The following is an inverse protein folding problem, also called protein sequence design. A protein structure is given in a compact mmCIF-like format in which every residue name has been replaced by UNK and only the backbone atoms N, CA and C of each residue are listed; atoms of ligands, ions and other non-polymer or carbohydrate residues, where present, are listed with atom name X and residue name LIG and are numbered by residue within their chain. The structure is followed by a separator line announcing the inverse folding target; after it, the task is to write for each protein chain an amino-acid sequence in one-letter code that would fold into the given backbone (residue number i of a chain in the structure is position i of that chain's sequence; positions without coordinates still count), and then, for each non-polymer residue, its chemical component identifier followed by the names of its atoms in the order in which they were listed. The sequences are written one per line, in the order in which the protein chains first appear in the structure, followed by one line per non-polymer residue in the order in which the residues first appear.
data_IF_348078295748
#
_entry.id   IF_348078295748
#
_cell.length_a   1.000
_cell.length_b   1.000
_cell.length_c   1.000
_cell.angle_alpha   90.00
_cell.angle_beta   90.00
_cell.angle_gamma   90.00
#
_symmetry.space_group_name_H-M   'P 1'
#
loop_
_entity.id
_entity.type
_entity.pdbx_description
1 polymer ?
#
# COMPACT_ATOMS: atom_id res chain seq x y z
N UNK A 1 -7.08 8.13 -4.12
CA UNK A 1 -5.62 7.64 -3.41
C UNK A 1 -5.65 6.08 -4.70
N UNK A 2 -4.12 6.18 -4.55
CA UNK A 2 -3.43 5.55 -5.71
C UNK A 2 -2.41 4.70 -4.73
N UNK A 3 -2.43 3.24 -5.13
CA UNK A 3 -1.69 2.45 -4.51
C UNK A 3 -0.67 1.56 -5.42
N UNK A 4 0.56 0.72 -4.86
CA UNK A 4 1.63 -0.45 -5.54
C UNK A 4 1.25 -1.36 -4.63
N UNK A 5 0.94 -2.56 -4.69
CA UNK A 5 0.66 -3.40 -4.00
C UNK A 5 1.31 -4.58 -4.73
N UNK A 6 2.32 -5.25 -3.59
CA UNK A 6 3.63 -6.36 -4.00
C UNK A 6 3.27 -7.19 -2.81
N UNK A 7 2.88 -8.48 -3.95
CA UNK A 7 2.64 -10.29 -3.10
C UNK A 7 4.02 -10.47 -2.55
N UNK A 8 4.43 -10.45 -1.47
CA UNK A 8 5.85 -10.56 -0.80
C UNK A 8 6.15 -11.72 -0.08
N UNK A 9 7.81 -12.62 -0.32
CA UNK A 9 7.66 -13.81 0.81
C UNK A 9 8.09 -12.94 2.19
N UNK A 10 8.68 -11.82 2.32
CA UNK A 10 8.67 -10.71 3.53
C UNK A 10 9.34 -9.16 3.12
N UNK A 11 8.99 -8.86 3.65
CA UNK A 11 8.84 -6.98 3.75
C UNK A 11 9.87 -6.58 4.91
N UNK A 12 10.63 -5.49 4.62
CA UNK A 12 10.29 -4.77 5.90
C UNK A 12 10.65 -3.28 5.56
N UNK A 13 11.07 -2.55 7.26
CA UNK A 13 11.22 -0.87 6.73
C UNK A 13 11.81 -0.37 7.95
N UNK A 14 13.36 0.02 7.30
CA UNK A 14 14.78 0.35 8.01
C UNK A 14 14.40 2.51 8.13
N UNK A 15 14.49 3.08 9.43
CA UNK A 15 14.63 4.12 9.54
C UNK A 15 16.11 3.93 10.69
N UNK A 16 16.92 5.15 9.47
CA UNK A 16 18.40 4.93 10.93
C UNK A 16 18.92 3.91 10.98
N UNK A 17 19.13 3.02 9.99
CA UNK A 17 19.48 1.43 10.09
C UNK A 17 19.13 1.19 11.03
N UNK A 18 17.49 0.88 11.92
CA UNK A 18 16.75 0.35 12.47
C UNK A 18 15.38 -0.07 12.18
N UNK A 19 15.29 -1.42 12.25
CA UNK A 19 13.77 -1.90 11.64
C UNK A 19 12.85 -1.59 12.22
N UNK A 20 11.79 -0.29 11.59
CA UNK A 20 10.57 -0.20 12.57
C UNK A 20 9.46 -1.12 12.39
N UNK A 21 9.63 -1.84 10.84
CA UNK A 21 8.18 -2.52 10.71
C UNK A 21 8.83 -3.66 9.90
N UNK A 22 8.43 -5.04 10.11
CA UNK A 22 8.45 -6.02 9.29
C UNK A 22 7.42 -7.02 9.68
N UNK A 23 7.61 -7.88 8.15
CA UNK A 23 6.34 -8.92 7.94
C UNK A 23 6.55 -10.06 6.98
N UNK A 24 6.46 -10.76 7.07
CA UNK A 24 6.44 -12.30 6.57
C UNK A 24 5.44 -12.40 5.43
N UNK A 25 5.05 -13.59 4.99
CA UNK A 25 4.18 -13.52 3.66
C UNK A 25 3.16 -13.12 3.71
N UNK A 26 2.76 -11.77 2.88
CA UNK A 26 1.90 -10.97 2.84
C UNK A 26 1.92 -9.67 1.82
N UNK A 27 0.96 -8.90 2.09
CA UNK A 27 0.78 -7.37 0.99
C UNK A 27 1.97 -6.33 1.48
N UNK A 28 3.17 -5.92 0.58
CA UNK A 28 3.37 -4.57 1.14
C UNK A 28 2.47 -3.54 0.00
N UNK A 29 1.79 -3.07 0.73
CA UNK A 29 1.29 -1.60 0.07
C UNK A 29 2.25 -0.45 0.01
N UNK A 30 2.18 0.48 -1.22
CA UNK A 30 2.65 1.26 -1.20
C UNK A 30 1.45 2.55 -1.49
N UNK A 31 1.67 3.57 -0.44
CA UNK A 31 0.15 4.16 -0.76
C UNK A 31 0.49 5.89 -1.21
N UNK A 32 0.11 6.24 -1.87
CA UNK A 32 -0.02 7.80 -2.59
C UNK A 32 -1.40 8.31 -2.37
N UNK A 33 -1.46 9.47 -1.93
CA UNK A 33 -2.79 10.55 -1.31
C UNK A 33 -2.83 11.83 -1.85
N UNK A 34 -3.92 11.96 -2.68
CA UNK A 34 -4.03 13.39 -3.21
C UNK A 34 -5.29 14.39 -2.53
N UNK A 35 -5.44 15.46 -2.56
CA UNK A 35 -6.33 16.46 -1.86
C UNK A 35 -8.07 16.11 -2.41
N UNK A 36 -8.22 15.33 -3.45
CA UNK A 36 -9.27 15.15 -3.70
C UNK A 36 -9.76 13.56 -3.34
N UNK A 37 -9.16 12.61 -2.20
CA UNK A 37 -9.14 11.55 -1.68
C UNK A 37 -10.33 12.08 -1.17
N UNK A 38 -11.40 10.77 -0.24
CA UNK A 38 -12.18 10.83 0.23
C UNK A 38 -12.66 9.76 1.01
N UNK A 39 -13.42 9.50 2.69
CA UNK A 39 -13.50 8.36 3.07
C UNK A 39 -14.37 7.34 2.17
N UNK A 40 -15.01 7.78 1.01
CA UNK A 40 -15.49 6.63 0.25
C UNK A 40 -14.32 6.16 -0.74
N UNK A 41 -13.23 6.82 -1.04
CA UNK A 41 -11.85 6.06 -1.68
C UNK A 41 -11.20 5.03 -0.51
N UNK A 42 -10.99 5.59 0.56
CA UNK A 42 -11.00 4.72 2.20
C UNK A 42 -11.14 3.46 1.97
N UNK A 43 -12.56 3.25 2.30
CA UNK A 43 -13.38 2.44 2.47
C UNK A 43 -13.29 1.62 1.30
N UNK A 44 -13.41 1.97 0.22
CA UNK A 44 -13.66 1.33 -1.28
C UNK A 44 -12.16 0.28 -1.56
N UNK A 45 -10.86 1.47 -1.23
CA UNK A 45 -9.69 0.76 -1.38
C UNK A 45 -9.30 0.01 -0.15
N UNK A 46 -9.54 0.01 0.74
CA UNK A 46 -9.28 -0.47 2.30
C UNK A 46 -9.87 -2.45 1.14
N UNK A 47 -11.17 -2.37 1.02
CA UNK A 47 -11.62 -3.48 1.06
C UNK A 47 -11.26 -4.24 -0.16
N UNK A 48 -11.10 -3.29 -1.25
CA UNK A 48 -9.88 -4.01 -2.46
C UNK A 48 -9.22 -4.96 -1.94
N UNK A 49 -8.09 -4.35 -1.28
CA UNK A 49 -7.17 -4.71 -0.82
C UNK A 49 -6.76 -6.38 -0.13
N UNK A 50 -7.67 -5.91 1.05
CA UNK A 50 -7.55 -7.10 2.18
C UNK A 50 -8.96 -8.44 1.34
N UNK A 51 -9.64 -8.14 0.14
CA UNK A 51 -10.10 -9.13 -0.57
C UNK A 51 -9.17 -9.59 -2.13
N UNK A 52 -8.39 -9.06 -2.31
CA UNK A 52 -7.81 -8.89 -3.32
C UNK A 52 -7.63 -10.54 -3.45
N UNK A 53 -7.73 -11.64 -4.61
CA UNK A 53 -7.29 -13.20 -4.58
C UNK A 53 -5.95 -13.07 -5.48
N UNK A 54 -4.76 -12.49 -4.90
CA UNK A 54 -3.41 -13.37 -5.31
C UNK A 54 -2.80 -14.25 -4.67
N UNK A 55 -3.19 -14.65 -4.08
CA UNK A 55 -2.58 -15.97 -3.28
C UNK A 55 -3.01 -17.52 -3.78
N UNK A 56 -2.28 -18.05 -3.95
CA UNK A 56 -2.31 -19.25 -4.99
C UNK A 56 -3.31 -20.67 -3.92
N UNK A 57 -3.95 -20.97 -3.85
CA UNK A 57 -4.82 -22.13 -3.55
C UNK A 57 -3.96 -23.33 -4.04
N UNK A 58 -4.73 -24.79 -3.37
CA UNK A 58 -3.87 -25.95 -3.94
C UNK A 58 -3.84 -26.44 -4.30
N UNK A 59 -4.03 -25.89 -5.78
CA UNK A 59 -4.69 -26.41 -7.08
C UNK A 59 -3.33 -25.74 -8.16
N UNK A 60 -2.22 -24.11 -6.83
CA UNK A 60 -1.52 -23.39 -7.61
C UNK A 60 -2.49 -22.11 -8.25
N UNK A 61 -3.20 -22.27 -8.40
CA UNK A 61 -4.60 -20.93 -8.87
C UNK A 61 -4.57 -19.79 -8.03
N UNK A 62 -4.02 -18.15 -8.42
CA UNK A 62 -4.55 -16.98 -7.62
C UNK A 62 -5.88 -16.84 -7.52
N UNK A 63 -6.23 -17.17 -6.07
CA UNK A 63 -7.83 -17.65 -5.84
C UNK A 63 -8.02 -17.02 -4.39
N UNK A 64 -6.64 -17.09 -3.51
CA UNK A 64 -7.41 -16.60 -2.45
C UNK A 64 -6.41 -15.35 -2.07
N UNK A 65 -7.51 -14.45 -1.11
CA UNK A 65 -7.13 -13.32 -0.62
C UNK A 65 -6.26 -13.23 0.67
N UNK A 66 -5.45 -12.20 1.31
CA UNK A 66 -4.97 -12.24 2.31
C UNK A 66 -5.37 -12.50 3.72
N UNK A 67 -7.04 -12.04 3.75
CA UNK A 67 -7.62 -13.16 4.74
C UNK A 67 -7.67 -14.61 4.81
N UNK A 68 -7.79 -14.76 3.41
CA UNK A 68 -7.94 -16.60 3.87
C UNK A 68 -6.67 -16.90 3.67
N UNK A 69 -5.52 -16.49 3.25
CA UNK A 69 -4.19 -17.53 4.14
C UNK A 69 -3.33 -16.69 5.33
N UNK A 70 -4.18 -15.81 5.95
CA UNK A 70 -4.37 -15.41 7.42
C UNK A 70 -2.75 -14.50 7.08
N UNK A 71 -2.64 -13.77 6.42
CA UNK A 71 -1.09 -13.14 5.64
C UNK A 71 -1.29 -11.76 6.80
N UNK A 72 -0.04 -10.96 6.33
CA UNK A 72 -0.20 -9.94 6.94
C UNK A 72 -0.12 -8.57 5.68
N UNK A 73 -0.40 -7.42 5.99
CA UNK A 73 -0.26 -6.13 4.89
C UNK A 73 0.74 -5.05 5.65
N UNK A 74 1.79 -4.68 5.36
CA UNK A 74 2.66 -3.03 5.56
C UNK A 74 2.04 -2.28 4.63
N UNK A 75 2.23 -0.95 5.11
CA UNK A 75 1.66 -0.01 4.37
C UNK A 75 2.42 1.11 4.85
N UNK A 76 3.17 1.92 3.26
CA UNK A 76 4.28 2.46 3.46
C UNK A 76 3.58 3.60 2.89
N UNK A 77 3.66 5.13 3.07
CA UNK A 77 3.43 6.40 2.79
C UNK A 77 4.55 6.25 1.24
N UNK A 78 3.61 6.95 0.27
CA UNK A 78 4.33 6.68 -1.09
C UNK A 78 4.12 8.09 -1.76
N UNK A 79 4.02 8.88 -1.76
CA UNK A 79 3.42 10.55 -2.52
C UNK A 79 3.73 10.67 -4.10
N UNK A 80 5.03 9.96 -4.22
CA UNK A 80 5.72 9.63 -6.07
C UNK A 80 4.88 9.04 -6.26
N UNK A 81 3.68 8.65 -6.10
CA UNK A 81 3.03 7.74 -6.95
C UNK A 81 2.33 8.58 -7.75
N UNK A 82 1.98 10.13 -7.40
CA UNK A 82 1.31 11.00 -7.69
C UNK A 82 2.01 11.91 -8.49
N UNK A 83 3.33 11.50 -9.13
CA UNK A 83 4.39 12.05 -9.83
C UNK A 83 4.00 12.59 -11.29
N UNK A 84 4.05 13.64 -11.97
CA UNK A 84 3.83 13.94 -13.02
C UNK A 84 4.96 14.19 -14.19
N UNK A 85 5.16 13.15 -14.71
CA UNK A 85 6.68 13.11 -16.06
C UNK A 85 6.07 13.16 -17.62
N UNK A 86 5.31 13.47 -17.72
CA UNK A 86 4.62 14.20 -19.04
C UNK A 86 5.71 15.13 -19.64
N UNK A 87 6.50 16.43 -18.80
CA UNK A 87 7.13 17.22 -19.33
C UNK A 87 8.64 17.35 -18.58
N UNK A 88 9.88 17.48 -19.47
CA UNK A 88 11.17 17.10 -18.90
C UNK A 88 11.13 15.94 -17.96
N UNK A 89 12.06 15.75 -17.26
CA UNK A 89 13.03 14.70 -16.36
C UNK A 89 13.04 14.97 -14.95
N UNK A 90 12.36 16.09 -14.71
CA UNK A 90 11.85 16.08 -13.25
C UNK A 90 10.71 15.83 -12.67
N UNK A 91 10.61 14.77 -12.20
CA UNK A 91 8.83 14.64 -12.08
C UNK A 91 8.42 16.27 -10.87
N UNK A 92 7.26 16.08 -11.07
CA UNK A 92 6.13 17.32 -10.46
C UNK A 92 5.13 16.54 -9.91
N UNK A 93 5.07 16.75 -8.08
CA UNK A 93 4.60 15.98 -7.48
C UNK A 93 3.24 17.26 -6.72
N UNK A 94 2.84 18.41 -7.39
CA UNK A 94 2.08 18.97 -7.27
C UNK A 94 0.62 18.14 -7.74
N UNK A 95 0.58 17.11 -7.57
CA UNK A 95 -0.95 16.16 -7.24
C UNK A 95 -0.80 15.66 -5.80
N UNK A 96 0.57 15.56 -5.41
CA UNK A 96 0.23 15.09 -4.17
C UNK A 96 -0.29 15.99 -3.10
N UNK A 97 -1.01 15.46 -2.23
CA UNK A 97 -1.29 15.85 -0.51
C UNK A 97 -0.45 16.10 -0.04
N UNK A 98 -0.50 17.64 0.42
CA UNK A 98 0.63 17.92 1.53
C UNK A 98 0.09 16.47 2.67
N UNK A 99 1.21 17.18 3.71
CA UNK A 99 1.09 16.25 5.19
C UNK A 99 0.16 16.69 6.04
N UNK A 100 -0.45 17.64 6.06
CA UNK A 100 -1.71 18.22 6.51
C UNK A 100 -2.93 17.63 6.16
N UNK A 101 -2.92 17.13 4.55
CA UNK A 101 -4.05 16.86 4.15
C UNK A 101 -4.05 15.32 4.18
N UNK A 102 -2.82 14.89 3.99
CA UNK A 102 -2.42 13.02 3.83
C UNK A 102 -1.98 12.56 4.46
N UNK A 103 -1.67 12.88 6.01
CA UNK A 103 -1.49 12.31 7.20
C UNK A 103 -2.97 11.75 8.09
N UNK A 104 -4.08 12.28 8.50
CA UNK A 104 -5.21 12.01 8.57
C UNK A 104 -5.81 11.07 7.84
N UNK A 105 -5.65 10.93 6.31
CA UNK A 105 -6.42 10.39 5.28
C UNK A 105 -5.20 9.00 5.45
N UNK A 106 -3.91 9.11 5.47
CA UNK A 106 -3.41 7.80 5.82
C UNK A 106 -3.66 6.79 6.92
N UNK A 107 -3.94 7.93 8.06
CA UNK A 107 -4.20 7.26 9.29
C UNK A 107 -5.32 5.79 9.48
N UNK A 108 -6.61 6.92 8.79
CA UNK A 108 -7.81 6.44 8.46
C UNK A 108 -7.67 5.51 7.50
N UNK A 109 -7.04 5.31 6.58
CA UNK A 109 -7.11 4.11 5.39
C UNK A 109 -5.86 2.97 6.18
N UNK A 110 -5.07 3.22 7.38
CA UNK A 110 -4.39 2.33 8.20
C UNK A 110 -5.63 1.60 9.22
N UNK A 111 -6.40 2.48 9.94
CA UNK A 111 -7.22 1.92 10.48
C UNK A 111 -8.28 0.81 10.13
N UNK A 112 -8.90 1.44 8.67
CA UNK A 112 -9.95 0.74 7.87
C UNK A 112 -9.08 -0.55 7.67
N UNK A 113 -8.04 -0.84 7.20
CA UNK A 113 -7.14 -1.52 6.68
C UNK A 113 -6.66 -3.14 7.67
N UNK A 114 -6.96 -2.42 9.22
CA UNK A 114 -6.87 -3.33 10.91
C UNK A 114 -8.21 -3.49 10.81
N UNK A 115 -9.34 -2.72 10.50
CA UNK A 115 -10.42 -3.47 10.62
C UNK A 115 -11.06 -4.13 10.29
N UNK A 116 -10.73 -4.32 8.62
CA UNK A 116 -11.01 -5.67 7.50
C UNK A 116 -10.36 -6.60 7.76
N UNK A 117 -8.69 -6.22 8.06
CA UNK A 117 -8.05 -7.62 8.00
C UNK A 117 -8.28 -8.26 9.72
N UNK A 118 -8.75 -7.94 10.68
CA UNK A 118 -8.73 -8.22 11.83
C UNK A 118 -7.10 -8.26 12.96
N UNK A 119 -6.12 -7.83 12.43
CA UNK A 119 -4.99 -7.36 13.12
C UNK A 119 -4.43 -6.04 12.87
N UNK A 120 -3.55 -5.44 13.56
CA UNK A 120 -2.81 -4.95 13.55
C UNK A 120 -2.05 -5.00 12.05
N UNK A 121 -1.86 -3.39 11.26
CA UNK A 121 -0.78 -3.53 10.22
C UNK A 121 0.71 -2.97 10.48
N UNK A 122 1.22 -3.03 10.46
CA UNK A 122 2.77 -2.39 10.29
C UNK A 122 2.81 -1.27 9.36
N UNK A 123 3.62 -0.48 9.77
CA UNK A 123 3.96 0.74 8.96
C UNK A 123 5.11 1.34 8.74
N UNK A 124 5.77 2.19 7.59
CA UNK A 124 6.57 3.15 7.56
C UNK A 124 6.37 4.41 8.85
N UNK A 125 7.47 5.27 8.79
CA UNK A 125 6.61 6.60 9.33
C UNK A 125 6.49 7.63 8.20
N UNK A 126 5.40 8.05 8.37
CA UNK A 126 4.93 9.30 7.36
C UNK A 126 6.14 10.30 7.01
N UNK A 127 6.51 10.93 6.38
CA UNK A 127 7.83 11.41 5.98
C UNK A 127 8.89 11.63 6.13
N UNK A 128 9.12 10.17 6.84
CA UNK A 128 10.48 9.88 7.50
C UNK A 128 11.28 9.03 5.81
N UNK A 129 12.91 8.94 5.70
CA UNK A 129 13.71 8.56 4.95
C UNK A 129 13.68 7.16 5.19
N UNK A 130 13.10 6.18 4.50
CA UNK A 130 12.74 4.79 4.58
C UNK A 130 13.92 3.87 3.75
N UNK A 131 14.09 2.97 4.02
CA UNK A 131 15.00 1.72 3.46
C UNK A 131 13.76 0.71 3.53
N UNK A 132 12.93 0.84 2.17
CA UNK A 132 12.15 -0.74 2.08
C UNK A 132 12.76 -1.80 1.34
N UNK A 133 12.73 -3.38 2.33
CA UNK A 133 13.60 -4.11 1.62
C UNK A 133 11.92 -5.30 1.33
N UNK A 134 12.43 -5.60 0.90
CA UNK A 134 11.32 -6.65 0.22
C UNK A 134 11.96 -7.91 -0.85
N UNK A 135 11.03 -9.05 -0.45
CA UNK A 135 11.25 -10.57 -2.11
C UNK A 135 10.05 -9.97 -2.37
N UNK A 136 10.15 -9.55 -3.67
CA UNK A 136 8.79 -9.97 -4.08
C UNK A 136 8.38 -11.17 -4.96
N UNK A 137 7.65 -11.98 -4.40
CA UNK A 137 6.85 -13.24 -4.84
C UNK A 137 5.79 -13.47 -6.05
N UNK A 138 6.96 -14.25 -6.78
CA UNK A 138 6.10 -14.44 -8.27
C UNK A 138 6.37 -13.80 -9.55
N UNK A 139 6.84 -12.81 -9.86
CA UNK A 139 6.37 -11.74 -9.00
C UNK A 139 4.78 -11.22 -9.47
N UNK A 140 4.43 -10.68 -8.38
CA UNK A 140 3.35 -9.95 -8.80
C UNK A 140 3.17 -8.62 -7.77
N UNK A 141 2.68 -7.61 -8.60
CA UNK A 141 2.48 -6.22 -8.31
C UNK A 141 1.50 -5.39 -8.91
N UNK A 142 0.31 -5.13 -8.54
CA UNK A 142 -0.50 -4.65 -8.94
C UNK A 142 -0.87 -3.07 -8.54
N UNK A 143 -1.12 -2.19 -9.51
CA UNK A 143 -1.49 -0.39 -9.32
C UNK A 143 -2.98 -0.74 -9.23
N UNK A 144 -3.62 0.25 -8.41
CA UNK A 144 -5.35 0.57 -8.19
C UNK A 144 -4.68 1.97 -7.86
N UNK A 145 -6.13 2.48 -8.74
CA UNK A 145 -6.15 3.98 -9.00
C UNK A 145 -7.51 4.53 -8.55
N UNK A 146 -8.03 4.74 -6.81
CA UNK A 146 -9.51 5.04 -6.95
C UNK A 146 -10.34 6.13 -7.56
N UNK A 147 -9.46 7.25 -8.39
CA UNK A 147 -9.90 7.81 -9.56
C UNK A 147 -10.00 7.29 -11.05
N UNK A 148 -9.65 6.00 -11.41
CA UNK A 148 -9.64 5.26 -12.20
C UNK A 148 -9.58 3.73 -12.27
N UNK A 149 -10.59 3.13 -11.96
CA UNK A 149 -10.97 2.36 -11.11
C UNK A 149 -10.84 0.70 -12.43
N UNK A 150 -10.83 1.65 -13.44
CA UNK A 150 -10.49 0.82 -14.61
C UNK A 150 -9.00 0.41 -15.12
N UNK A 151 -8.46 1.13 -14.30
CA UNK A 151 -6.58 1.31 -14.47
C UNK A 151 -5.89 -0.34 -14.39
#
# INVERSE_FOLDING_TARGET
MRVVIQKVTHASVDIEKQTVASINKCLLVLVGIEDSDTDEDIAWLSAKIVNLRVFEDENGVMNLSVKDVDGEVLVVSQFTLHAATKKGNRPSYIRAARPEVAIPIYEAFIKQVETLLGKQVPTGQFGAMMQVNLCNDGPVTILIDTKNKDF
#
